data_IF_095351912834
#
_entry.id   IF_095351912834
#
_cell.length_a   1.000
_cell.length_b   1.000
_cell.length_c   1.000
_cell.angle_alpha   90.00
_cell.angle_beta   90.00
_cell.angle_gamma   90.00
#
_symmetry.space_group_name_H-M   'P 1'
#
loop_
_entity.id
_entity.type
_entity.pdbx_description
1 polymer ?
#
# COMPACT_ATOMS: atom_id res chain seq x y z
N UNK A 1 82.20 -7.56 -37.15
CA UNK A 1 80.45 -7.65 -37.07
C UNK A 1 80.40 -6.66 -35.95
N UNK A 2 78.63 -6.60 -35.75
CA UNK A 2 77.79 -5.52 -35.50
C UNK A 2 77.87 -4.44 -34.13
N UNK A 3 78.59 -3.45 -34.53
CA UNK A 3 77.97 -2.35 -32.76
C UNK A 3 77.05 -1.39 -33.34
N UNK A 4 76.63 -1.09 -32.22
CA UNK A 4 75.31 0.17 -32.14
C UNK A 4 73.98 0.63 -32.61
N UNK A 5 72.71 0.77 -31.96
CA UNK A 5 71.97 1.51 -31.38
C UNK A 5 71.32 2.39 -32.33
N UNK A 6 70.20 2.45 -32.02
CA UNK A 6 69.23 3.78 -31.84
C UNK A 6 67.68 3.57 -31.97
N UNK A 7 66.95 4.30 -31.14
CA UNK A 7 64.97 4.33 -30.71
C UNK A 7 64.05 4.41 -32.47
N UNK A 8 63.45 3.82 -32.41
CA UNK A 8 62.07 4.77 -32.51
C UNK A 8 60.96 4.24 -33.67
N UNK A 9 59.67 4.16 -33.44
CA UNK A 9 58.18 4.65 -33.70
C UNK A 9 57.32 3.60 -34.46
N UNK A 10 56.69 3.43 -33.48
CA UNK A 10 54.81 3.63 -34.19
C UNK A 10 54.40 1.74 -35.44
N UNK A 11 53.72 1.30 -34.60
CA UNK A 11 52.16 0.77 -35.70
C UNK A 11 51.36 -0.11 -34.38
N UNK A 12 49.97 0.76 -34.20
CA UNK A 12 48.57 0.53 -33.86
C UNK A 12 48.46 -0.65 -34.56
N UNK A 13 47.76 -1.88 -33.88
CA UNK A 13 46.81 -2.58 -34.16
C UNK A 13 45.63 -2.94 -33.23
N UNK A 14 44.78 -2.38 -33.74
CA UNK A 14 42.91 -3.09 -33.00
C UNK A 14 42.57 -3.53 -31.84
N UNK A 15 42.29 -2.43 -30.88
CA UNK A 15 41.41 -2.14 -29.79
C UNK A 15 40.47 -2.88 -30.55
N UNK A 16 39.55 -4.14 -30.10
CA UNK A 16 38.48 -4.38 -30.77
C UNK A 16 37.17 -3.40 -30.04
N UNK A 17 36.80 -2.55 -30.80
CA UNK A 17 35.37 -1.86 -31.08
C UNK A 17 34.28 -2.82 -30.13
N UNK A 18 34.00 -2.39 -28.96
CA UNK A 18 32.83 -2.89 -28.60
C UNK A 18 31.88 -2.42 -29.31
N UNK A 19 30.87 -3.35 -29.69
CA UNK A 19 29.55 -2.65 -30.78
C UNK A 19 28.74 -1.88 -29.68
N UNK A 20 28.79 -0.32 -30.10
CA UNK A 20 27.65 0.19 -29.60
C UNK A 20 26.85 -0.04 -29.41
N UNK A 21 25.99 -0.66 -27.93
CA UNK A 21 24.27 -1.46 -27.65
C UNK A 21 23.64 -0.65 -27.86
N UNK A 22 22.56 -0.65 -28.79
CA UNK A 22 21.58 0.14 -29.29
C UNK A 22 20.83 0.58 -28.30
N UNK A 23 20.84 1.71 -27.67
CA UNK A 23 20.10 2.38 -26.61
C UNK A 23 18.71 1.52 -26.47
N UNK A 24 17.92 0.63 -25.42
CA UNK A 24 16.96 0.22 -25.45
C UNK A 24 16.01 1.15 -24.96
N UNK A 25 15.07 0.39 -26.15
CA UNK A 25 13.84 1.55 -25.59
C UNK A 25 13.08 1.20 -24.90
N UNK A 26 13.00 2.59 -23.98
CA UNK A 26 12.39 2.85 -22.52
C UNK A 26 10.13 2.39 -22.97
N UNK A 27 10.08 1.32 -22.32
CA UNK A 27 9.11 0.97 -22.55
C UNK A 27 7.99 1.93 -21.58
N UNK A 28 6.95 2.41 -22.45
CA UNK A 28 5.74 3.08 -21.69
C UNK A 28 5.01 2.49 -20.39
N UNK A 29 4.92 1.30 -20.90
CA UNK A 29 4.46 0.35 -19.58
C UNK A 29 5.32 -0.42 -18.29
N UNK A 30 5.13 0.03 -17.09
CA UNK A 30 5.58 -0.29 -15.84
C UNK A 30 5.30 -2.16 -15.39
N UNK A 31 6.47 -2.81 -15.76
CA UNK A 31 6.03 -4.09 -15.29
C UNK A 31 6.99 -4.44 -13.82
N UNK A 32 6.75 -5.62 -13.68
CA UNK A 32 7.09 -6.08 -12.16
C UNK A 32 6.42 -5.01 -11.08
N UNK A 33 7.34 -5.86 -9.75
CA UNK A 33 7.10 -5.97 -8.13
C UNK A 33 7.07 -4.06 -8.31
N UNK A 34 7.62 -3.21 -8.48
CA UNK A 34 7.32 -2.14 -8.55
C UNK A 34 6.79 -0.85 -9.59
N UNK A 35 5.96 -1.36 -10.33
CA UNK A 35 5.10 -0.99 -10.89
C UNK A 35 4.32 0.25 -11.22
N UNK A 36 3.70 0.24 -10.16
CA UNK A 36 3.19 1.11 -9.49
C UNK A 36 3.50 2.40 -9.00
N UNK A 37 4.95 2.03 -8.42
CA UNK A 37 5.94 3.09 -7.80
C UNK A 37 6.40 4.15 -8.94
N UNK A 38 7.13 3.28 -10.14
CA UNK A 38 7.32 3.63 -11.06
C UNK A 38 6.24 4.73 -11.91
N UNK A 39 5.15 4.29 -12.15
CA UNK A 39 4.04 5.00 -12.52
C UNK A 39 3.94 6.63 -11.97
N UNK A 40 3.82 5.85 -10.32
CA UNK A 40 3.70 7.10 -9.67
C UNK A 40 4.79 8.56 -9.60
N UNK A 41 5.95 7.77 -9.88
CA UNK A 41 7.34 8.78 -9.76
C UNK A 41 6.98 9.17 -11.47
N UNK A 42 6.42 8.76 -12.31
CA UNK A 42 6.46 9.22 -13.40
C UNK A 42 7.45 8.78 -14.55
N UNK A 43 7.88 7.39 -14.09
CA UNK A 43 8.75 7.11 -15.27
C UNK A 43 8.19 6.24 -15.45
N UNK A 44 7.34 6.22 -15.98
CA UNK A 44 6.45 4.79 -16.96
C UNK A 44 5.18 5.72 -16.66
N UNK A 45 4.12 5.77 -17.85
CA UNK A 45 2.84 6.05 -18.14
C UNK A 45 1.75 5.30 -17.68
N UNK A 46 1.86 4.01 -17.68
CA UNK A 46 0.93 3.48 -17.05
C UNK A 46 1.38 1.46 -16.05
N UNK A 47 0.77 1.06 -15.51
CA UNK A 47 0.98 -0.32 -15.44
C UNK A 47 0.67 -1.42 -16.40
N UNK A 48 0.63 -2.81 -16.56
CA UNK A 48 -0.17 -3.57 -16.86
C UNK A 48 -1.14 -3.59 -17.39
N UNK A 49 -1.71 -3.59 -15.93
CA UNK A 49 -3.19 -3.32 -15.80
C UNK A 49 -4.09 -2.10 -15.83
N UNK A 50 -3.07 -1.14 -16.77
CA UNK A 50 -3.64 0.12 -17.28
C UNK A 50 -4.07 0.78 -16.12
N UNK A 51 -3.19 1.11 -14.80
CA UNK A 51 -3.52 2.11 -13.77
C UNK A 51 -2.24 3.56 -13.91
N UNK A 52 -2.98 4.47 -14.16
CA UNK A 52 -2.26 5.70 -14.34
C UNK A 52 -1.83 6.16 -13.23
N UNK A 53 -0.87 7.35 -13.29
CA UNK A 53 -0.75 7.93 -11.99
C UNK A 53 -2.07 8.74 -11.58
N UNK A 54 -2.57 8.94 -12.00
CA UNK A 54 -4.03 10.32 -11.27
C UNK A 54 -4.83 8.53 -11.02
N UNK A 55 -4.88 7.86 -10.82
CA UNK A 55 -5.66 6.54 -10.26
C UNK A 55 -4.70 5.67 -8.92
N UNK A 56 -3.70 6.12 -8.77
CA UNK A 56 -2.58 5.52 -7.99
C UNK A 56 -2.63 6.97 -6.47
N UNK A 57 -2.40 6.49 -5.31
CA UNK A 57 -2.42 7.02 -4.00
C UNK A 57 -1.46 6.30 -3.49
N UNK A 58 -0.80 7.36 -2.44
CA UNK A 58 0.25 5.83 -1.44
C UNK A 58 -0.84 6.55 -0.21
N UNK A 59 -0.63 5.45 0.83
CA UNK A 59 -1.29 5.08 2.12
C UNK A 59 -0.30 5.01 3.08
N UNK A 60 -1.50 5.79 4.23
CA UNK A 60 -0.38 5.95 5.71
C UNK A 60 0.86 4.93 5.84
N UNK A 61 1.01 3.70 5.19
CA UNK A 61 2.25 2.83 5.49
C UNK A 61 2.77 2.49 4.31
N UNK A 62 2.89 3.70 3.60
CA UNK A 62 3.52 3.98 2.73
C UNK A 62 3.49 3.08 1.11
N UNK A 63 2.42 2.46 1.48
CA UNK A 63 2.65 1.29 -0.08
C UNK A 63 1.25 1.98 -0.94
N UNK A 64 1.56 1.71 -2.31
CA UNK A 64 1.05 2.16 -3.36
C UNK A 64 -0.32 1.67 -3.58
N UNK A 65 -1.50 1.80 -3.79
CA UNK A 65 -3.09 1.43 -4.21
C UNK A 65 -3.42 2.28 -4.87
N UNK A 66 -4.46 1.84 -5.61
CA UNK A 66 -5.12 2.27 -6.01
C UNK A 66 -6.25 3.24 -5.90
N UNK A 67 -7.16 4.61 -6.22
CA UNK A 67 -8.00 5.17 -5.22
C UNK A 67 -8.87 4.41 -5.19
N UNK A 68 -9.56 3.56 -6.13
CA UNK A 68 -10.62 2.68 -6.09
C UNK A 68 -10.18 1.43 -5.01
N UNK A 69 -9.47 0.88 -5.36
CA UNK A 69 -9.20 -0.37 -4.06
C UNK A 69 -9.28 0.82 -2.44
N UNK A 70 -8.68 2.01 -2.36
CA UNK A 70 -8.51 2.61 -1.25
C UNK A 70 -10.19 2.82 -0.87
N UNK A 71 -10.82 3.07 -1.96
CA UNK A 71 -12.80 3.91 -1.20
C UNK A 71 -13.31 2.69 -1.13
N UNK A 72 -13.00 1.43 -1.87
CA UNK A 72 -13.85 -0.22 -1.37
C UNK A 72 -13.06 -0.82 -0.27
N UNK A 73 -12.53 -0.28 0.64
CA UNK A 73 -11.57 -0.88 1.85
C UNK A 73 -12.38 0.18 2.54
N UNK A 74 -12.65 1.57 2.63
CA UNK A 74 -13.49 2.71 3.30
C UNK A 74 -14.46 1.65 3.56
N UNK A 75 -15.45 1.54 2.10
CA UNK A 75 -17.04 1.42 2.44
C UNK A 75 -17.18 0.12 3.31
N UNK A 76 -16.16 -1.25 2.78
CA UNK A 76 -16.58 -2.23 3.57
C UNK A 76 -15.77 -2.14 5.09
N UNK A 77 -15.39 -0.93 5.69
CA UNK A 77 -14.82 -0.67 6.69
C UNK A 77 -16.27 -0.47 7.64
N UNK A 78 -16.71 0.57 6.92
CA UNK A 78 -18.07 1.10 7.57
C UNK A 78 -19.34 -0.53 7.90
N UNK A 79 -19.27 -1.18 7.62
CA UNK A 79 -20.01 -2.54 8.21
C UNK A 79 -19.67 -3.00 9.57
N UNK A 80 -18.09 -3.13 9.91
CA UNK A 80 -17.93 -3.45 10.72
C UNK A 80 -17.52 -2.61 11.86
N UNK A 81 -17.06 -1.09 11.95
CA UNK A 81 -16.79 0.10 12.51
C UNK A 81 -17.73 -0.23 13.53
N UNK A 82 -19.00 -0.17 13.98
CA UNK A 82 -19.53 -0.05 14.87
C UNK A 82 -19.27 -1.48 15.96
N UNK A 83 -19.04 -2.39 15.70
CA UNK A 83 -18.24 -3.42 16.29
C UNK A 83 -16.95 -3.21 17.12
N UNK A 84 -15.91 -2.66 16.14
CA UNK A 84 -14.91 -2.13 16.57
C UNK A 84 -14.75 -1.32 17.58
N UNK A 85 -15.55 -0.34 17.39
CA UNK A 85 -15.86 0.64 18.32
C UNK A 85 -16.03 0.10 19.74
N UNK A 86 -17.47 -0.66 19.94
CA UNK A 86 -17.99 -0.96 20.75
C UNK A 86 -17.29 -2.19 21.64
N UNK A 87 -16.32 -2.56 20.98
CA UNK A 87 -14.99 -3.40 21.43
C UNK A 87 -14.18 -2.93 22.02
N UNK A 88 -13.62 -1.48 21.49
CA UNK A 88 -12.47 -0.60 21.65
C UNK A 88 -13.40 -0.06 22.82
N UNK A 89 -14.50 0.56 23.13
CA UNK A 89 -15.17 0.86 24.65
C UNK A 89 -15.40 -0.07 25.83
N UNK A 90 -16.03 -1.80 24.90
CA UNK A 90 -15.86 -2.39 26.53
C UNK A 90 -14.30 -2.73 26.83
N UNK A 91 -12.93 -2.68 25.87
CA UNK A 91 -11.83 -2.98 26.93
C UNK A 91 -11.23 -2.29 27.75
N UNK A 92 -11.90 -0.18 27.40
CA UNK A 92 -11.75 0.60 27.87
C UNK A 92 -12.25 0.66 29.24
N UNK A 93 -13.41 0.28 29.16
CA UNK A 93 -14.05 0.01 30.66
C UNK A 93 -13.90 -0.84 31.33
N UNK A 94 -13.56 -2.12 30.84
CA UNK A 94 -12.74 -2.93 31.84
C UNK A 94 -11.21 -2.85 32.00
N UNK A 95 -10.79 -1.76 31.64
CA UNK A 95 -9.74 -1.43 31.58
C UNK A 95 -8.75 -2.88 31.44
N UNK A 96 -8.26 -3.38 30.41
CA UNK A 96 -8.04 -4.46 29.59
C UNK A 96 -6.37 -3.97 28.87
N UNK A 97 -5.46 -4.16 29.19
CA UNK A 97 -4.15 -3.66 28.66
C UNK A 97 -3.74 -5.23 27.69
N UNK A 98 -3.15 -5.48 26.99
CA UNK A 98 -2.47 -6.57 26.49
C UNK A 98 -3.68 -7.43 25.57
N UNK A 99 -2.62 -8.68 25.00
CA UNK A 99 -3.76 -9.17 24.25
C UNK A 99 -4.82 -10.40 25.14
N UNK A 100 -6.09 -10.24 24.80
CA UNK A 100 -6.88 -11.01 25.45
C UNK A 100 -8.16 -11.29 24.35
N UNK A 101 -8.29 -12.89 24.22
CA UNK A 101 -8.73 -13.57 23.15
C UNK A 101 -10.53 -13.16 23.32
N UNK A 102 -11.13 -12.22 22.69
CA UNK A 102 -12.46 -11.96 22.60
C UNK A 102 -12.95 -13.77 22.51
N UNK A 103 -14.39 -13.60 23.78
CA UNK A 103 -14.97 -15.02 24.41
C UNK A 103 -14.25 -16.11 24.17
N UNK A 104 -12.73 -15.90 24.68
CA UNK A 104 -11.95 -16.75 24.81
C UNK A 104 -11.99 -17.92 26.21
N UNK A 105 -10.84 -18.75 26.68
CA UNK A 105 -11.63 -19.39 27.87
C UNK A 105 -11.66 -18.62 29.39
N UNK A 106 -10.92 -17.47 29.13
CA UNK A 106 -10.53 -16.43 30.12
C UNK A 106 -11.68 -15.66 30.53
N UNK A 107 -12.21 -15.34 31.84
CA UNK A 107 -13.16 -14.57 32.42
C UNK A 107 -13.55 -13.15 31.59
N UNK A 108 -12.01 -12.75 31.72
CA UNK A 108 -11.81 -11.31 31.12
C UNK A 108 -12.20 -11.08 29.60
N UNK A 109 -11.87 -12.33 28.48
CA UNK A 109 -12.28 -12.75 27.02
C UNK A 109 -13.51 -12.60 26.71
N UNK A 110 -14.39 -13.56 27.50
CA UNK A 110 -16.13 -13.49 27.93
C UNK A 110 -16.80 -11.96 28.56
N UNK A 111 -15.96 -11.35 29.25
CA UNK A 111 -16.66 -10.52 29.95
C UNK A 111 -16.44 -9.19 28.83
N UNK A 112 -15.40 -9.08 28.34
CA UNK A 112 -15.24 -8.21 26.89
C UNK A 112 -16.30 -8.51 25.47
N UNK A 113 -16.32 -9.84 25.12
CA UNK A 113 -17.36 -9.94 24.49
C UNK A 113 -19.09 -9.61 24.45
N UNK A 114 -19.57 -9.90 25.93
CA UNK A 114 -20.93 -9.80 26.56
C UNK A 114 -20.81 -8.32 26.56
N UNK A 115 -19.66 -7.82 27.22
CA UNK A 115 -20.13 -5.89 27.54
C UNK A 115 -20.11 -4.93 25.74
N UNK A 116 -19.22 -5.38 24.95
CA UNK A 116 -19.08 -5.25 23.70
C UNK A 116 -20.32 -5.72 22.69
N UNK A 117 -21.24 -6.28 23.00
CA UNK A 117 -22.29 -6.81 22.58
C UNK A 117 -23.67 -5.92 23.62
N UNK A 118 -23.20 -5.60 24.35
CA UNK A 118 -24.19 -4.80 24.77
C UNK A 118 -24.04 -3.80 24.45
N UNK A 119 -22.93 -3.06 24.22
CA UNK A 119 -23.12 -1.77 23.49
C UNK A 119 -23.25 -1.60 21.93
N UNK A 120 -23.29 -2.31 21.23
CA UNK A 120 -23.54 -2.86 19.72
C UNK A 120 -25.01 -2.28 19.79
N UNK A 121 -25.85 -3.09 21.09
CA UNK A 121 -27.07 -3.06 20.84
C UNK A 121 -27.93 -1.96 21.27
N UNK A 122 -26.78 -1.52 22.42
CA UNK A 122 -27.56 0.11 22.73
C UNK A 122 -27.37 0.88 21.60
N UNK A 123 -26.27 1.24 20.84
CA UNK A 123 -26.09 1.99 19.58
C UNK A 123 -26.41 1.55 18.46
N UNK A 124 -27.24 0.53 18.47
CA UNK A 124 -28.53 0.41 17.62
C UNK A 124 -29.66 0.66 17.56
N UNK A 125 -30.19 0.73 18.96
CA UNK A 125 -31.33 1.31 19.22
C UNK A 125 -31.28 2.89 19.12
N UNK A 126 -30.46 3.47 19.58
CA UNK A 126 -29.97 5.16 19.14
C UNK A 126 -30.16 5.44 17.69
N UNK A 127 -29.40 5.08 17.01
CA UNK A 127 -29.34 5.01 15.84
C UNK A 127 -31.09 4.94 14.52
N UNK A 128 -31.65 3.64 15.63
CA UNK A 128 -33.21 3.45 14.96
C UNK A 128 -34.37 5.37 15.11
N UNK A 129 -34.06 6.02 16.03
CA UNK A 129 -34.48 7.55 15.96
C UNK A 129 -34.02 8.24 15.06
N UNK A 130 -32.63 8.37 14.64
CA UNK A 130 -31.97 9.45 13.87
C UNK A 130 -32.00 9.36 12.54
N UNK A 131 -33.29 10.42 11.61
CA UNK A 131 -32.90 10.36 10.31
C UNK A 131 -32.22 10.73 9.73
N UNK A 132 -31.48 10.06 8.55
CA UNK A 132 -30.39 10.06 8.18
C UNK A 132 -29.84 11.79 7.65
N UNK A 133 -28.34 11.94 7.83
CA UNK A 133 -27.77 12.88 7.19
C UNK A 133 -27.41 12.76 5.83
N UNK A 134 -27.72 13.12 4.83
CA UNK A 134 -27.70 12.75 3.38
C UNK A 134 -26.12 13.41 3.59
N UNK A 135 -24.99 12.30 3.65
CA UNK A 135 -23.50 12.59 3.00
C UNK A 135 -23.18 13.01 1.38
N UNK A 136 -23.40 14.58 1.36
CA UNK A 136 -23.26 14.97 0.21
C UNK A 136 -21.32 14.33 0.18
N UNK A 137 -21.32 13.24 -0.92
CA UNK A 137 -20.00 13.12 -1.52
C UNK A 137 -19.88 13.80 -2.72
N UNK A 138 -18.89 14.90 -2.38
CA UNK A 138 -18.52 15.63 -3.93
C UNK A 138 -17.79 15.03 -4.28
N UNK A 139 -17.32 15.05 -5.67
CA UNK A 139 -16.67 14.40 -6.41
C UNK A 139 -15.12 14.98 -6.27
#
# INVERSE_FOLDING_TARGET
AMKAMKAAKTATKAGKAMKAMKAKRVTKVARGMFAKALVLRGSKEKTVGGLTKDMLMKNKRGKIVSKKASAWGKRAFARIESWVEAHMEARKALRVSGFVPVNGKTLQGKAIYVKAKAILAAGRADTGTAASPKRNVQA
#
